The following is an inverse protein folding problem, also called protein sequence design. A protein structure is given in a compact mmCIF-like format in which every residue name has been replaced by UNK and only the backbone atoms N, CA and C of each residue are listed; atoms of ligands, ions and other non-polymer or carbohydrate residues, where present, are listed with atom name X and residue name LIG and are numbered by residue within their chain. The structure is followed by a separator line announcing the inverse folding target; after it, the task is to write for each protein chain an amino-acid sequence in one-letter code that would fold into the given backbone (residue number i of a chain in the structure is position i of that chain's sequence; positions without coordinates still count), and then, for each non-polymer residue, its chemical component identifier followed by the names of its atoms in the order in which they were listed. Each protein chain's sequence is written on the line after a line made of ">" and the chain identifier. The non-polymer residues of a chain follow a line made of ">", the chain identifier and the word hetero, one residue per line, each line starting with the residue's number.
data_IF_886091750224
#
_entry.id   IF_886091750224
#
_cell.length_a   1.000
_cell.length_b   1.000
_cell.length_c   1.000
_cell.angle_alpha   90.00
_cell.angle_beta   90.00
_cell.angle_gamma   90.00
#
_symmetry.space_group_name_H-M   'P 1'
#
loop_
_entity.id
_entity.type
_entity.pdbx_description
1 polymer ?
#
# COMPACT_ATOMS: atom_id res chain seq x y z
N UNK A 1 -21.54 -20.88 -33.09
CA UNK A 1 -22.46 -20.13 -31.73
C UNK A 1 -21.23 -19.17 -31.27
N UNK A 2 -22.23 -17.74 -30.88
CA UNK A 2 -21.09 -16.68 -30.16
C UNK A 2 -22.07 -16.13 -29.14
N UNK A 3 -21.26 -15.32 -28.00
CA UNK A 3 -21.97 -15.25 -27.16
C UNK A 3 -21.49 -13.37 -27.00
N UNK A 4 -22.23 -12.68 -27.03
CA UNK A 4 -21.66 -11.26 -26.60
C UNK A 4 -22.19 -10.54 -25.35
N UNK A 5 -21.74 -9.87 -24.32
CA UNK A 5 -22.15 -9.37 -23.25
C UNK A 5 -21.17 -7.71 -23.54
N UNK A 6 -22.51 -7.10 -23.18
CA UNK A 6 -22.13 -4.94 -22.93
C UNK A 6 -22.56 -5.15 -21.66
N UNK A 7 -22.06 -3.81 -21.61
CA UNK A 7 -22.25 -3.20 -20.74
C UNK A 7 -22.24 -1.54 -21.15
N UNK A 8 -23.35 -0.77 -20.58
CA UNK A 8 -23.19 0.67 -21.15
C UNK A 8 -23.62 0.69 -22.53
N UNK A 9 -24.35 -0.05 -23.57
CA UNK A 9 -24.48 0.00 -24.61
C UNK A 9 -25.44 1.15 -25.42
N UNK A 10 -25.02 1.63 -26.55
CA UNK A 10 -25.73 2.83 -26.78
C UNK A 10 -26.68 1.97 -27.50
N UNK A 11 -28.01 2.79 -28.33
CA UNK A 11 -29.21 2.16 -28.84
C UNK A 11 -28.60 1.60 -30.19
N UNK A 12 -27.93 2.55 -30.72
CA UNK A 12 -27.61 2.23 -31.74
C UNK A 12 -26.57 0.88 -32.38
N UNK A 13 -25.55 0.36 -31.62
CA UNK A 13 -25.00 -0.99 -31.14
C UNK A 13 -26.16 -1.90 -30.54
N UNK A 14 -26.94 -1.61 -30.24
CA UNK A 14 -28.39 -2.73 -29.44
C UNK A 14 -28.71 -2.72 -30.98
N UNK A 15 -29.48 -2.43 -31.71
CA UNK A 15 -29.86 -2.14 -32.58
C UNK A 15 -29.66 -2.86 -34.15
N UNK A 16 -28.35 -2.69 -33.76
CA UNK A 16 -27.16 -3.45 -35.23
C UNK A 16 -27.19 -5.32 -34.25
N UNK A 17 -27.13 -5.47 -33.18
CA UNK A 17 -26.84 -6.82 -32.98
C UNK A 17 -28.26 -7.36 -32.43
N UNK A 18 -29.38 -6.91 -32.43
CA UNK A 18 -30.72 -7.65 -32.50
C UNK A 18 -31.16 -8.13 -33.46
N UNK A 19 -30.25 -7.53 -34.96
CA UNK A 19 -30.95 -8.01 -36.37
C UNK A 19 -29.99 -9.03 -36.41
N UNK A 20 -29.10 -9.72 -35.55
CA UNK A 20 -27.93 -10.53 -36.09
C UNK A 20 -27.94 -11.72 -34.58
N UNK A 21 -28.74 -11.75 -33.59
CA UNK A 21 -28.48 -12.21 -32.50
C UNK A 21 -29.94 -12.03 -31.85
N UNK A 22 -29.94 -13.12 -30.45
CA UNK A 22 -31.16 -12.73 -29.80
C UNK A 22 -30.88 -11.74 -28.22
N UNK A 23 -31.24 -11.11 -27.57
CA UNK A 23 -30.98 -10.24 -26.75
C UNK A 23 -31.98 -11.52 -25.55
N UNK A 24 -30.93 -12.35 -24.76
CA UNK A 24 -31.56 -13.43 -23.58
C UNK A 24 -31.37 -12.23 -21.88
N UNK A 25 -30.87 -11.18 -21.94
CA UNK A 25 -30.24 -10.30 -20.61
C UNK A 25 -29.91 -9.42 -21.48
N UNK A 26 -30.20 -8.26 -20.16
CA UNK A 26 -29.67 -6.59 -20.52
C UNK A 26 -28.02 -7.15 -20.80
N UNK A 27 -27.98 -6.53 -22.19
CA UNK A 27 -26.42 -6.59 -22.72
C UNK A 27 -26.21 -7.83 -23.00
N UNK A 28 -26.57 -8.83 -23.32
CA UNK A 28 -25.88 -10.24 -23.41
C UNK A 28 -26.91 -10.74 -24.87
N UNK A 29 -26.03 -11.09 -25.49
CA UNK A 29 -26.82 -11.27 -26.77
C UNK A 29 -25.96 -13.08 -27.18
N UNK A 30 -27.06 -13.91 -28.16
CA UNK A 30 -26.57 -15.08 -28.43
C UNK A 30 -27.33 -15.34 -29.74
N UNK A 31 -25.67 -15.76 -30.35
CA UNK A 31 -26.65 -16.62 -31.70
C UNK A 31 -25.65 -17.02 -32.48
N UNK A 32 -26.04 -17.74 -33.47
CA UNK A 32 -25.30 -18.19 -34.60
C UNK A 32 -24.86 -17.61 -35.92
N UNK A 33 -23.90 -17.17 -36.13
CA UNK A 33 -23.18 -16.62 -37.16
C UNK A 33 -22.04 -17.57 -37.99
N UNK A 34 -21.55 -16.63 -39.08
CA UNK A 34 -20.54 -17.41 -39.71
C UNK A 34 -19.14 -16.17 -39.35
N UNK A 35 -17.99 -16.77 -39.36
CA UNK A 35 -16.83 -16.07 -39.05
C UNK A 35 -16.89 -15.11 -39.29
N UNK A 36 -17.25 -14.82 -40.67
CA UNK A 36 -17.30 -13.22 -41.06
C UNK A 36 -18.26 -12.12 -40.40
N UNK A 37 -19.38 -12.58 -40.52
CA UNK A 37 -20.52 -12.12 -39.29
C UNK A 37 -19.69 -11.62 -38.53
N UNK A 38 -19.37 -12.68 -37.33
CA UNK A 38 -18.71 -12.45 -36.08
C UNK A 38 -17.72 -11.10 -36.32
N UNK A 39 -16.67 -11.31 -37.10
CA UNK A 39 -15.83 -9.88 -37.54
C UNK A 39 -16.31 -8.59 -37.47
N UNK A 40 -17.16 -8.72 -38.69
CA UNK A 40 -17.64 -6.94 -39.03
C UNK A 40 -19.01 -6.94 -37.62
N UNK A 41 -19.62 -8.05 -36.84
CA UNK A 41 -20.16 -7.44 -35.64
C UNK A 41 -18.68 -6.87 -34.66
N UNK A 42 -17.94 -7.49 -34.66
CA UNK A 42 -17.08 -7.30 -33.63
C UNK A 42 -15.88 -5.66 -33.84
N UNK A 43 -16.08 -5.96 -35.09
CA UNK A 43 -15.50 -4.03 -35.67
C UNK A 43 -16.56 -2.73 -35.16
N UNK A 44 -17.98 -3.03 -35.47
CA UNK A 44 -18.94 -2.00 -35.50
C UNK A 44 -19.17 -2.18 -34.03
N UNK A 45 -18.84 -3.21 -32.61
CA UNK A 45 -19.03 -3.02 -31.47
C UNK A 45 -17.74 -2.13 -31.24
N UNK A 46 -16.56 -2.27 -31.40
CA UNK A 46 -15.54 -1.44 -30.98
C UNK A 46 -15.12 -0.13 -31.25
N UNK A 47 -15.99 0.59 -33.12
CA UNK A 47 -16.28 1.46 -33.50
C UNK A 47 -17.24 2.36 -32.59
N UNK A 48 -18.20 1.59 -32.29
CA UNK A 48 -19.28 2.68 -31.71
C UNK A 48 -19.48 2.49 -29.95
N UNK A 49 -18.53 1.60 -29.49
CA UNK A 49 -18.97 1.69 -28.19
C UNK A 49 -17.73 2.45 -27.23
N UNK A 50 -18.12 3.42 -27.06
CA UNK A 50 -16.72 4.62 -26.18
C UNK A 50 -16.61 4.36 -24.82
N UNK A 51 -17.79 4.50 -23.96
CA UNK A 51 -17.51 4.28 -22.37
C UNK A 51 -18.08 3.12 -21.72
N UNK A 52 -18.78 2.19 -22.66
CA UNK A 52 -19.31 0.92 -22.17
C UNK A 52 -18.10 -0.33 -22.40
N UNK A 53 -18.25 -1.05 -22.02
CA UNK A 53 -17.29 -2.50 -21.71
C UNK A 53 -18.12 -4.01 -22.66
N UNK A 54 -16.99 -4.39 -23.93
CA UNK A 54 -17.81 -5.53 -24.57
C UNK A 54 -16.62 -6.41 -24.42
N UNK A 55 -17.41 -7.83 -24.11
CA UNK A 55 -16.52 -9.21 -24.18
C UNK A 55 -17.57 -10.24 -25.48
N UNK A 56 -16.76 -11.05 -26.58
CA UNK A 56 -17.40 -11.70 -27.13
C UNK A 56 -16.63 -13.14 -27.10
N UNK A 57 -17.42 -14.09 -26.73
CA UNK A 57 -16.94 -15.71 -26.86
C UNK A 57 -17.48 -16.31 -28.18
N UNK A 58 -17.02 -17.18 -28.46
CA UNK A 58 -16.87 -17.68 -30.04
C UNK A 58 -16.15 -19.20 -29.96
N UNK A 59 -16.93 -20.01 -30.54
CA UNK A 59 -15.87 -21.22 -30.52
C UNK A 59 -14.62 -21.33 -31.71
N UNK A 60 -13.65 -22.04 -31.52
CA UNK A 60 -12.44 -22.26 -32.36
C UNK A 60 -12.17 -23.62 -32.04
N UNK A 61 -11.35 -24.43 -33.15
CA UNK A 61 -10.55 -25.39 -32.52
C UNK A 61 -9.69 -25.95 -32.11
N UNK A 62 -9.25 -25.42 -31.29
CA UNK A 62 -8.25 -25.48 -30.15
C UNK A 62 -8.33 -26.08 -29.11
N UNK A 63 -7.66 -25.78 -27.89
CA UNK A 63 -7.95 -27.04 -26.75
C UNK A 63 -9.23 -26.38 -25.86
N UNK A 64 -9.14 -25.02 -25.80
CA UNK A 64 -10.05 -24.41 -24.86
C UNK A 64 -11.38 -24.53 -25.81
N UNK A 65 -11.65 -25.49 -27.12
CA UNK A 65 -13.02 -25.50 -27.91
C UNK A 65 -13.39 -23.82 -27.90
N UNK A 66 -13.33 -22.68 -27.69
CA UNK A 66 -13.46 -21.51 -27.70
C UNK A 66 -12.43 -20.66 -27.70
N UNK A 67 -12.87 -19.37 -27.86
CA UNK A 67 -11.79 -18.32 -28.35
C UNK A 67 -12.66 -16.76 -27.85
N UNK A 68 -12.25 -15.51 -27.38
CA UNK A 68 -13.03 -14.76 -26.73
C UNK A 68 -12.16 -13.77 -27.04
N UNK A 69 -12.95 -11.85 -27.41
CA UNK A 69 -12.32 -10.86 -27.40
C UNK A 69 -12.71 -10.02 -26.19
N UNK A 70 -12.30 -8.74 -26.24
CA UNK A 70 -12.63 -8.10 -24.67
C UNK A 70 -12.04 -6.43 -25.61
N UNK A 71 -13.22 -5.91 -25.33
CA UNK A 71 -13.07 -4.46 -25.70
C UNK A 71 -13.63 -3.60 -24.11
N UNK A 72 -12.72 -2.67 -24.07
CA UNK A 72 -12.93 -1.52 -22.73
C UNK A 72 -12.72 -1.77 -21.30
N UNK A 73 -12.23 -2.92 -21.65
CA UNK A 73 -12.28 -4.33 -20.48
C UNK A 73 -10.98 -3.58 -19.25
N UNK A 74 -10.84 -4.20 -17.81
CA UNK A 74 -10.19 -3.54 -17.33
C UNK A 74 -9.25 -4.70 -17.16
N UNK A 75 -9.82 -6.71 -17.71
CA UNK A 75 -8.99 -7.13 -17.39
C UNK A 75 -8.38 -7.60 -19.36
N UNK A 76 -6.99 -8.25 -19.32
CA UNK A 76 -6.54 -8.42 -20.72
C UNK A 76 -6.69 -9.79 -20.81
N UNK A 77 -6.99 -9.88 -22.13
CA UNK A 77 -5.99 -11.24 -22.08
C UNK A 77 -4.42 -11.95 -22.37
N UNK A 78 -4.35 -12.85 -21.92
CA UNK A 78 -3.27 -13.12 -21.64
C UNK A 78 -3.09 -14.81 -22.18
N UNK A 79 -1.89 -15.05 -22.75
CA UNK A 79 -1.31 -16.45 -23.39
C UNK A 79 -0.31 -16.86 -22.13
N UNK A 80 -1.07 -18.32 -21.47
CA UNK A 80 -0.13 -18.89 -20.67
C UNK A 80 -0.04 -20.55 -21.29
N UNK A 81 1.00 -20.69 -21.65
CA UNK A 81 1.49 -22.39 -22.27
C UNK A 81 0.54 -22.56 -23.66
N UNK A 82 0.08 -21.80 -23.87
CA UNK A 82 -0.88 -21.82 -25.36
C UNK A 82 -2.14 -21.62 -24.81
N UNK A 83 -2.61 -21.49 -23.70
CA UNK A 83 -4.03 -21.12 -23.18
C UNK A 83 -4.07 -19.28 -22.91
N UNK A 84 -5.19 -19.15 -23.46
CA UNK A 84 -5.83 -17.95 -23.46
C UNK A 84 -6.60 -17.54 -22.19
N UNK A 85 -6.17 -16.82 -21.06
CA UNK A 85 -6.09 -16.34 -19.91
C UNK A 85 -6.82 -15.17 -19.85
N UNK A 86 -7.59 -14.96 -18.65
CA UNK A 86 -8.48 -13.14 -18.52
C UNK A 86 -7.03 -13.31 -17.13
N UNK A 87 -6.19 -12.04 -17.61
CA UNK A 87 -5.54 -11.10 -16.24
C UNK A 87 -6.65 -10.21 -15.48
N UNK A 88 -6.21 -10.27 -14.32
CA UNK A 88 -6.74 -9.36 -13.47
C UNK A 88 -5.84 -8.29 -13.11
N UNK A 89 -5.64 -7.15 -13.08
CA UNK A 89 -5.19 -5.93 -12.57
C UNK A 89 -4.86 -6.46 -11.02
N UNK A 90 -3.93 -6.10 -10.47
CA UNK A 90 -3.78 -5.92 -8.76
C UNK A 90 -4.01 -4.29 -9.12
N UNK A 91 -4.99 -4.42 -7.62
CA UNK A 91 -5.44 -2.71 -6.89
C UNK A 91 -4.59 -1.92 -7.52
N UNK A 92 -3.10 -1.84 -7.12
CA UNK A 92 -1.90 -0.50 -7.35
C UNK A 92 -1.78 -0.71 -9.14
N UNK A 93 -2.48 -1.52 -9.52
CA UNK A 93 -2.37 -1.12 -10.92
C UNK A 93 -3.64 -0.73 -11.39
N UNK A 94 -4.47 -0.40 -10.95
CA UNK A 94 -6.04 -0.06 -11.71
C UNK A 94 -6.17 1.55 -12.07
N UNK A 95 -4.89 2.09 -11.57
CA UNK A 95 -5.45 3.90 -11.41
C UNK A 95 -4.57 4.12 -12.76
N UNK A 96 -4.48 2.89 -13.44
CA UNK A 96 -3.46 3.39 -14.75
C UNK A 96 -4.06 3.28 -15.80
N UNK A 97 -5.18 2.65 -15.97
CA UNK A 97 -5.93 1.71 -17.10
C UNK A 97 -7.33 2.79 -17.38
N UNK A 98 -7.78 3.72 -16.93
CA UNK A 98 -8.81 4.53 -16.97
C UNK A 98 -8.59 6.02 -17.27
N UNK A 99 -8.35 6.28 -18.26
CA UNK A 99 -8.24 7.19 -19.06
C UNK A 99 -8.08 7.21 -20.11
N UNK A 100 -8.68 7.47 -21.32
CA UNK A 100 -8.62 8.23 -22.70
C UNK A 100 -7.90 9.45 -22.65
N UNK A 101 -6.49 9.63 -22.83
CA UNK A 101 -5.74 11.01 -22.31
C UNK A 101 -5.43 11.57 -23.74
N UNK A 102 -6.34 12.52 -24.12
CA UNK A 102 -5.94 14.10 -24.71
C UNK A 102 -4.33 13.87 -23.71
N UNK A 103 -3.20 14.05 -24.04
CA UNK A 103 -2.06 13.98 -22.92
C UNK A 103 -1.62 15.37 -23.09
N UNK A 104 -2.29 16.55 -21.97
CA UNK A 104 -1.81 17.61 -21.29
C UNK A 104 -0.86 16.41 -20.70
N UNK A 105 0.26 16.63 -21.90
CA UNK A 105 2.02 16.28 -20.89
C UNK A 105 2.89 16.33 -22.12
N UNK A 106 2.90 16.51 -23.38
CA UNK A 106 3.54 16.81 -24.67
C UNK A 106 4.72 17.87 -24.74
N UNK A 107 4.20 19.08 -24.15
CA UNK A 107 4.69 20.12 -23.78
C UNK A 107 5.83 19.38 -22.65
N UNK A 108 7.38 20.36 -23.33
CA UNK A 108 8.46 20.04 -21.86
C UNK A 108 7.81 21.03 -21.20
N UNK A 109 7.20 21.87 -20.95
CA UNK A 109 6.84 22.61 -19.53
C UNK A 109 5.67 21.74 -18.71
N UNK A 110 5.17 20.60 -19.27
CA UNK A 110 3.79 20.08 -18.92
C UNK A 110 4.11 18.93 -17.87
N UNK A 111 5.91 18.65 -18.48
CA UNK A 111 6.05 17.77 -17.86
C UNK A 111 7.19 18.51 -16.53
N UNK A 112 7.66 19.84 -17.00
CA UNK A 112 8.64 20.58 -16.03
C UNK A 112 7.16 20.62 -14.89
N UNK A 113 6.09 20.98 -15.47
CA UNK A 113 4.67 21.38 -14.59
C UNK A 113 4.78 20.19 -13.35
N UNK A 114 4.46 18.37 -13.73
CA UNK A 114 4.88 17.28 -13.40
C UNK A 114 5.78 17.37 -12.02
N UNK A 115 6.62 17.61 -13.00
CA UNK A 115 8.08 17.78 -11.80
C UNK A 115 8.00 18.60 -11.15
N UNK A 116 7.70 19.73 -11.44
CA UNK A 116 7.34 20.92 -10.49
C UNK A 116 6.47 20.98 -9.20
N UNK A 117 5.27 20.35 -9.56
CA UNK A 117 3.95 19.88 -8.83
C UNK A 117 4.03 18.65 -8.17
N UNK A 118 5.29 17.98 -8.28
CA UNK A 118 5.93 16.86 -7.36
C UNK A 118 6.90 17.63 -6.91
N UNK A 119 7.85 18.42 -7.20
CA UNK A 119 8.55 19.13 -6.51
C UNK A 119 7.78 20.40 -5.40
N UNK A 120 6.68 20.35 -5.77
CA UNK A 120 6.15 21.39 -5.05
C UNK A 120 4.86 20.86 -3.49
N UNK A 121 4.88 19.66 -4.06
CA UNK A 121 3.91 18.71 -3.54
C UNK A 121 5.20 18.18 -2.39
N UNK A 122 6.25 18.18 -2.65
CA UNK A 122 7.35 17.48 -2.02
C UNK A 122 8.11 18.71 -1.40
N UNK A 123 8.00 20.02 -1.98
CA UNK A 123 8.49 21.02 -1.55
C UNK A 123 7.02 21.81 0.14
N UNK A 124 5.79 21.44 -0.54
CA UNK A 124 5.03 21.72 0.21
C UNK A 124 5.07 20.50 1.71
N UNK A 125 5.36 19.34 1.64
CA UNK A 125 5.83 18.45 2.76
C UNK A 125 6.96 18.80 3.10
N UNK A 126 7.89 19.35 2.58
CA UNK A 126 9.38 20.04 3.26
C UNK A 126 9.12 21.30 3.62
N UNK A 127 7.44 21.94 3.79
CA UNK A 127 7.62 23.25 4.23
C UNK A 127 7.47 23.27 5.99
N UNK A 128 7.50 21.81 6.00
CA UNK A 128 7.33 21.88 7.82
C UNK A 128 8.65 21.08 7.90
N UNK A 129 9.89 20.37 8.58
CA UNK A 129 11.01 20.05 8.70
C UNK A 129 9.98 19.07 9.96
N UNK A 130 8.93 18.59 9.81
CA UNK A 130 8.54 17.94 11.45
C UNK A 130 7.62 17.03 10.75
N UNK A 131 8.22 15.93 11.73
CA UNK A 131 7.94 14.44 11.64
C UNK A 131 8.36 13.69 12.91
N UNK A 132 7.75 12.47 12.75
CA UNK A 132 7.69 11.94 14.08
C UNK A 132 8.50 10.30 13.70
N UNK A 133 8.93 10.46 14.66
CA UNK A 133 10.25 8.81 14.61
C UNK A 133 9.40 7.99 15.52
N UNK A 134 8.79 7.12 15.75
CA UNK A 134 7.88 6.18 16.58
C UNK A 134 8.46 4.49 16.27
N UNK A 135 8.66 3.64 17.67
CA UNK A 135 9.20 2.45 17.98
C UNK A 135 8.43 1.53 19.00
N UNK A 136 7.99 0.67 18.70
CA UNK A 136 7.43 0.10 19.79
C UNK A 136 8.27 -1.02 20.88
N UNK A 137 8.29 -1.53 21.67
CA UNK A 137 8.66 -2.97 22.64
C UNK A 137 7.25 -3.72 22.73
N UNK A 138 7.30 -5.31 22.24
CA UNK A 138 6.58 -5.83 22.12
C UNK A 138 6.27 -7.23 23.39
N UNK A 139 5.75 -8.11 23.48
CA UNK A 139 5.66 -9.32 24.12
C UNK A 139 6.06 -10.27 23.29
N UNK A 140 6.52 -10.22 21.84
CA UNK A 140 6.69 -10.97 21.04
C UNK A 140 6.05 -10.26 19.41
N UNK A 141 6.68 -11.25 18.66
CA UNK A 141 6.68 -10.77 17.20
C UNK A 141 4.90 -10.92 16.38
N UNK A 142 3.75 -11.35 16.85
CA UNK A 142 2.57 -10.98 16.20
C UNK A 142 1.50 -10.49 17.17
N UNK A 143 1.01 -9.70 16.51
CA UNK A 143 0.13 -8.51 17.08
C UNK A 143 -1.26 -9.24 17.29
N UNK A 144 -1.43 -10.24 16.87
CA UNK A 144 -2.55 -11.07 17.46
C UNK A 144 -2.89 -11.59 18.50
N UNK A 145 -1.64 -12.00 19.34
CA UNK A 145 -1.80 -12.63 20.23
C UNK A 145 -0.71 -11.97 21.71
N UNK A 146 0.26 -10.65 20.84
CA UNK A 146 1.08 -10.29 21.80
C UNK A 146 0.60 -8.90 21.88
N UNK A 147 1.29 -8.05 22.96
CA UNK A 147 1.06 -6.82 23.33
C UNK A 147 1.95 -5.96 23.60
N UNK A 148 1.58 -4.70 23.61
CA UNK A 148 2.69 -3.85 23.43
C UNK A 148 2.96 -3.09 25.03
N UNK A 149 4.67 -2.99 25.21
CA UNK A 149 4.82 -2.89 26.93
C UNK A 149 5.74 -1.84 26.28
N UNK A 150 5.96 -0.97 25.36
CA UNK A 150 7.01 0.28 25.54
C UNK A 150 6.26 0.91 24.14
N UNK A 151 5.99 2.09 24.13
CA UNK A 151 5.67 2.79 22.89
C UNK A 151 6.86 4.39 23.30
N UNK A 152 7.49 4.69 22.22
CA UNK A 152 8.26 6.07 22.31
C UNK A 152 8.03 6.58 20.78
N UNK A 153 8.06 7.76 21.05
CA UNK A 153 8.37 8.40 19.82
C UNK A 153 9.28 9.97 20.07
N UNK A 154 9.77 10.14 18.63
CA UNK A 154 10.38 11.24 18.54
C UNK A 154 9.46 12.62 18.10
N UNK A 155 9.36 13.58 18.83
CA UNK A 155 9.21 15.02 17.32
C UNK A 155 10.23 15.74 16.79
N UNK A 156 10.76 15.49 15.42
CA UNK A 156 11.78 15.93 14.86
C UNK A 156 11.00 17.54 14.29
N UNK A 157 11.56 18.70 14.04
CA UNK A 157 11.45 19.89 13.85
C UNK A 157 12.57 20.61 13.53
N UNK A 158 13.29 20.80 11.84
CA UNK A 158 14.31 21.15 11.32
C UNK A 158 15.44 20.51 11.87
N UNK A 159 15.44 19.22 11.57
CA UNK A 159 16.67 18.02 12.14
C UNK A 159 17.08 18.20 13.40
N UNK A 160 16.06 18.63 14.23
CA UNK A 160 16.22 18.83 15.93
C UNK A 160 15.04 18.22 16.50
N UNK A 161 15.73 17.33 17.98
CA UNK A 161 14.59 16.67 18.38
C UNK A 161 14.53 17.69 19.38
N UNK A 162 13.05 17.96 18.89
CA UNK A 162 12.21 18.73 20.08
C UNK A 162 11.42 18.20 20.99
N UNK A 163 11.11 17.13 21.34
CA UNK A 163 10.42 16.57 22.22
C UNK A 163 10.66 14.85 21.99
N UNK A 164 10.02 14.05 23.35
CA UNK A 164 10.31 12.48 23.49
C UNK A 164 9.01 12.29 23.98
N UNK A 165 8.75 10.98 23.53
CA UNK A 165 7.54 10.32 24.04
C UNK A 165 8.01 9.37 24.36
N UNK A 166 8.02 8.32 25.77
CA UNK A 166 8.76 6.81 26.45
C UNK A 166 7.24 6.68 27.34
N UNK A 167 7.26 5.34 26.77
CA UNK A 167 5.72 5.35 28.03
C UNK A 167 5.56 3.35 28.26
N UNK A 168 5.97 3.11 29.29
CA UNK A 168 5.71 1.71 29.28
C UNK A 168 3.96 1.83 30.04
N UNK A 169 3.63 0.66 29.19
CA UNK A 169 2.71 0.29 29.01
C UNK A 169 1.94 -1.34 29.33
N UNK A 170 0.77 -0.94 30.69
CA UNK A 170 0.76 -1.90 31.67
C UNK A 170 0.31 -3.26 30.92
N UNK A 171 0.85 -4.38 30.96
CA UNK A 171 0.27 -5.79 30.98
C UNK A 171 0.12 -6.75 31.16
N UNK A 172 -0.81 -7.59 30.92
CA UNK A 172 -1.24 -8.13 32.32
C UNK A 172 -0.74 -9.78 32.48
N UNK A 173 -0.11 -9.58 31.27
CA UNK A 173 0.85 -11.33 31.07
C UNK A 173 2.47 -10.89 31.56
N UNK A 174 3.08 -12.07 32.17
CA UNK A 174 4.10 -12.16 32.43
C UNK A 174 5.14 -12.08 31.47
N UNK A 175 6.01 -11.24 31.17
CA UNK A 175 7.62 -11.71 30.39
C UNK A 175 7.69 -12.75 30.10
N UNK A 176 8.57 -13.03 29.23
CA UNK A 176 9.03 -13.87 28.94
C UNK A 176 10.41 -13.77 29.01
N UNK A 177 11.26 -14.63 29.70
CA UNK A 177 12.95 -14.19 30.08
C UNK A 177 13.37 -13.23 29.09
N UNK A 178 13.58 -14.41 27.98
CA UNK A 178 14.17 -13.54 26.65
C UNK A 178 13.60 -12.14 26.17
N UNK A 179 12.26 -11.91 26.13
CA UNK A 179 11.63 -10.58 25.85
C UNK A 179 12.52 -9.58 27.33
N UNK A 180 12.52 -9.95 28.71
CA UNK A 180 13.07 -8.91 29.16
C UNK A 180 14.57 -8.63 29.37
N UNK A 181 15.04 -10.23 28.80
CA UNK A 181 16.65 -9.83 28.40
C UNK A 181 16.95 -9.02 27.13
N UNK A 182 16.57 -8.96 26.54
CA UNK A 182 16.17 -8.18 24.98
C UNK A 182 16.06 -6.94 25.68
N UNK A 183 14.45 -6.69 25.81
CA UNK A 183 14.31 -4.82 26.00
C UNK A 183 15.15 -4.65 27.13
N UNK A 184 15.63 -5.01 28.41
CA UNK A 184 15.73 -4.74 29.65
C UNK A 184 14.39 -3.88 30.78
N UNK A 185 13.07 -4.51 30.04
CA UNK A 185 12.21 -3.87 30.63
C UNK A 185 11.63 -5.33 31.91
N UNK A 186 11.11 -5.38 32.62
CA UNK A 186 10.69 -5.92 33.65
C UNK A 186 9.72 -6.18 34.04
N UNK A 187 8.62 -7.24 34.43
CA UNK A 187 7.30 -7.42 35.28
C UNK A 187 7.19 -6.19 35.72
N UNK A 188 7.90 -6.26 37.20
CA UNK A 188 7.83 -5.16 38.12
C UNK A 188 7.80 -3.26 37.51
N UNK A 189 8.67 -2.88 36.47
CA UNK A 189 8.74 -2.48 35.82
C UNK A 189 7.27 -1.88 35.21
N UNK A 190 6.58 -2.59 34.52
CA UNK A 190 5.67 -2.59 33.70
C UNK A 190 4.11 -2.41 34.82
N UNK A 191 4.32 -2.75 36.20
CA UNK A 191 3.38 -2.85 37.32
C UNK A 191 3.39 -1.32 38.01
N UNK A 192 4.52 -1.22 38.23
CA UNK A 192 5.05 -0.08 38.82
C UNK A 192 4.86 1.78 37.90
N UNK A 193 5.31 1.37 36.79
CA UNK A 193 5.47 2.80 35.57
C UNK A 193 4.16 2.64 34.52
N UNK A 194 4.28 1.65 34.39
CA UNK A 194 3.37 1.35 33.39
C UNK A 194 1.93 1.68 33.36
N UNK A 195 0.91 2.57 32.15
CA UNK A 195 0.24 2.92 32.03
C UNK A 195 -0.80 2.56 31.65
N UNK A 196 -2.45 2.20 31.56
CA UNK A 196 -3.14 1.85 30.76
C UNK A 196 -3.24 1.88 29.20
N UNK A 197 -3.04 0.61 28.53
CA UNK A 197 -3.30 0.81 27.27
C UNK A 197 -3.92 2.52 26.53
N UNK A 198 -5.20 2.25 26.98
CA UNK A 198 -5.84 3.45 25.93
C UNK A 198 -5.17 4.56 26.54
N UNK A 199 -4.98 4.96 27.49
CA UNK A 199 -4.15 6.28 28.23
C UNK A 199 -2.52 6.14 27.57
N UNK A 200 -1.72 5.31 27.13
CA UNK A 200 -0.72 5.36 26.42
C UNK A 200 -0.82 5.98 24.56
N UNK A 201 -2.35 5.19 23.88
CA UNK A 201 -2.49 5.39 22.96
C UNK A 201 -3.00 6.64 22.53
N UNK A 202 -3.96 6.84 24.02
CA UNK A 202 -4.51 8.70 23.62
C UNK A 202 -3.09 9.41 23.50
N UNK A 203 -2.17 9.38 24.31
CA UNK A 203 -1.02 10.04 24.47
C UNK A 203 -0.39 10.05 22.99
N UNK A 204 -0.13 9.03 22.06
CA UNK A 204 0.67 8.75 21.13
C UNK A 204 -0.05 9.46 19.90
N UNK A 205 -1.46 9.17 19.97
CA UNK A 205 -2.03 9.79 18.78
C UNK A 205 -2.02 11.71 19.20
N UNK A 206 -2.51 12.12 20.24
CA UNK A 206 -2.08 13.31 20.58
C UNK A 206 -0.45 14.10 19.83
N UNK A 207 0.27 13.01 19.82
CA UNK A 207 1.91 13.56 20.24
C UNK A 207 2.19 13.24 18.51
N UNK A 208 1.48 12.64 18.05
CA UNK A 208 1.18 12.15 16.46
C UNK A 208 0.80 13.31 15.63
N UNK A 209 -0.29 13.76 16.20
CA UNK A 209 -1.50 15.38 15.45
C UNK A 209 -1.28 14.79 13.97
N UNK A 210 -0.92 15.07 13.27
CA UNK A 210 -1.23 15.51 11.39
C UNK A 210 0.46 15.52 11.04
N UNK A 211 1.69 15.20 11.37
CA UNK A 211 2.59 14.84 10.94
C UNK A 211 3.14 13.50 10.62
N UNK A 212 4.03 13.50 9.62
CA UNK A 212 4.55 12.56 8.82
C UNK A 212 5.44 11.39 9.86
N UNK A 213 5.16 10.09 9.76
CA UNK A 213 5.71 8.80 10.57
C UNK A 213 7.24 8.64 10.00
N UNK A 214 7.77 8.11 10.62
CA UNK A 214 9.23 7.60 10.10
C UNK A 214 9.50 6.35 11.03
N UNK A 215 9.26 4.98 10.92
CA UNK A 215 9.89 3.78 11.79
C UNK A 215 10.55 3.08 10.83
N UNK A 216 11.36 1.61 11.62
CA UNK A 216 11.92 0.77 10.24
C UNK A 216 11.21 -0.17 10.62
N UNK A 217 10.93 -0.87 9.70
CA UNK A 217 10.17 -2.17 9.66
C UNK A 217 8.27 -1.72 9.51
N UNK A 218 8.05 -0.65 9.56
CA UNK A 218 6.75 -0.15 9.99
C UNK A 218 5.27 -0.89 10.18
N UNK A 219 5.35 -1.56 9.07
CA UNK A 219 4.26 -2.92 8.96
C UNK A 219 4.14 -3.65 10.29
N UNK A 220 5.23 -3.97 11.30
CA UNK A 220 4.83 -4.29 12.43
C UNK A 220 4.67 -3.53 13.03
N UNK A 221 4.93 -2.20 13.68
CA UNK A 221 4.41 -0.76 14.48
C UNK A 221 3.09 -1.06 14.54
N UNK A 222 2.91 -0.74 12.71
CA UNK A 222 1.05 -0.27 12.77
C UNK A 222 0.29 -1.54 12.46
N UNK A 223 0.84 -2.55 12.91
CA UNK A 223 -0.24 -4.12 12.89
C UNK A 223 -0.14 -3.90 14.28
N UNK A 224 0.70 -3.64 15.32
CA UNK A 224 0.32 -3.82 16.87
C UNK A 224 -0.56 -2.43 17.02
N UNK A 225 -0.40 -1.41 16.64
CA UNK A 225 -1.17 0.03 16.87
C UNK A 225 -2.75 -0.33 16.48
N UNK A 226 -2.61 -0.74 15.28
CA UNK A 226 -4.17 -1.06 14.74
C UNK A 226 -4.71 -1.88 15.57
N UNK A 227 -4.20 -3.38 16.12
CA UNK A 227 -4.62 -4.07 17.03
C UNK A 227 -4.84 -3.30 18.08
N UNK A 228 -4.13 -2.62 18.81
CA UNK A 228 -4.22 -2.08 20.27
C UNK A 228 -5.16 -0.94 20.06
N UNK A 229 -5.60 0.03 18.99
CA UNK A 229 -6.59 0.84 19.08
C UNK A 229 -8.25 0.25 18.94
N UNK A 230 -7.83 -1.06 18.30
CA UNK A 230 -9.16 -1.88 18.01
C UNK A 230 -9.68 -2.16 19.57
N UNK A 231 -8.36 -2.66 20.25
CA UNK A 231 -9.22 -3.21 21.23
C UNK A 231 -9.61 -2.52 22.33
N UNK A 232 -9.34 -1.41 22.47
CA UNK A 232 -9.86 -0.24 23.33
C UNK A 232 -10.26 0.60 22.86
N UNK A 233 -11.11 0.54 21.64
CA UNK A 233 -12.19 1.18 20.86
C UNK A 233 -11.46 2.74 20.31
N UNK A 234 -10.13 2.92 19.83
CA UNK A 234 -9.70 4.15 19.72
C UNK A 234 -9.66 4.66 17.78
N UNK A 235 -9.90 5.27 17.52
CA UNK A 235 -9.69 5.35 16.17
C UNK A 235 -8.01 5.75 15.38
N UNK A 236 -7.18 4.80 14.75
CA UNK A 236 -6.16 5.09 14.22
C UNK A 236 -6.34 6.14 13.57
N UNK A 237 -4.43 6.85 13.84
CA UNK A 237 -4.43 7.97 12.96
C UNK A 237 -3.55 7.12 11.35
N UNK A 238 -3.38 8.07 10.72
CA UNK A 238 -3.88 7.62 9.02
C UNK A 238 -2.10 8.44 8.11
N UNK A 239 -1.37 8.98 9.25
CA UNK A 239 -0.48 10.32 8.60
C UNK A 239 0.68 9.45 7.74
N UNK A 240 1.01 9.67 6.50
CA UNK A 240 1.78 9.34 5.68
C UNK A 240 2.93 8.83 6.89
N UNK A 241 3.32 7.53 6.19
CA UNK A 241 4.88 6.93 6.65
C UNK A 241 5.59 6.88 5.78
N UNK A 242 6.71 7.00 6.82
CA UNK A 242 8.40 6.55 5.38
C UNK A 242 9.04 5.32 6.54
N UNK A 243 9.16 4.41 5.85
CA UNK A 243 9.64 2.70 6.46
C UNK A 243 11.13 2.92 6.04
N UNK A 244 12.42 3.10 6.46
CA UNK A 244 13.54 3.50 7.15
C UNK A 244 13.78 1.84 6.18
N UNK A 245 12.89 0.59 6.27
CA UNK A 245 13.58 -0.28 6.10
C UNK A 245 13.43 -0.04 4.71
N UNK A 246 12.65 0.02 4.33
CA UNK A 246 12.47 -0.05 2.64
C UNK A 246 13.40 0.87 1.74
N UNK A 247 13.62 1.94 2.52
CA UNK A 247 14.76 3.12 1.97
C UNK A 247 15.68 2.36 2.03
N UNK A 248 15.97 2.51 2.71
CA UNK A 248 17.82 0.92 3.14
C UNK A 248 17.83 0.48 1.68
N UNK A 249 16.78 -0.39 1.77
CA UNK A 249 16.59 -1.92 1.07
C UNK A 249 16.69 -1.08 -0.65
N UNK A 250 16.71 0.47 -1.04
CA UNK A 250 17.32 1.25 -2.54
C UNK A 250 18.32 1.74 -2.67
N UNK A 251 18.75 1.99 -1.27
CA UNK A 251 19.77 3.08 -1.07
C UNK A 251 21.41 2.34 -1.09
N UNK A 252 20.99 0.98 -0.05
CA UNK A 252 22.25 -0.03 0.09
C UNK A 252 21.99 -1.43 -0.34
N UNK A 253 23.42 -1.81 -0.76
CA UNK A 253 23.63 -2.73 -1.46
C UNK A 253 24.68 -3.89 -0.48
N UNK A 254 25.29 -3.18 -0.07
CA UNK A 254 26.08 -4.03 0.78
C UNK A 254 26.12 -4.39 2.07
N UNK A 255 24.70 -4.71 2.24
CA UNK A 255 24.44 -5.17 3.96
C UNK A 255 23.77 -7.00 4.36
N UNK A 256 24.59 -7.61 5.26
CA UNK A 256 23.66 -8.63 5.62
C UNK A 256 22.47 -8.92 5.62
N UNK A 257 21.89 -7.94 6.14
CA UNK A 257 20.53 -7.95 6.28
C UNK A 257 20.02 -6.13 6.35
N UNK A 258 18.85 -5.86 6.62
CA UNK A 258 18.74 -4.66 6.63
C UNK A 258 18.01 -4.37 8.68
N UNK A 259 18.25 -5.26 9.62
CA UNK A 259 17.82 -5.23 10.54
C UNK A 259 18.10 -3.47 11.03
N UNK A 260 17.85 -3.01 12.26
CA UNK A 260 17.63 -1.88 12.75
C UNK A 260 19.40 -1.70 13.11
N UNK A 261 19.92 -2.49 14.03
CA UNK A 261 21.40 -2.79 14.20
C UNK A 261 22.22 -2.48 13.18
N UNK A 262 21.81 -3.39 11.69
CA UNK A 262 22.57 -3.59 10.79
C UNK A 262 22.91 -2.67 9.71
N UNK A 263 21.90 -1.96 9.91
CA UNK A 263 21.90 -0.40 8.97
C UNK A 263 22.47 0.72 10.14
N UNK A 264 22.12 0.53 11.44
CA UNK A 264 22.78 1.55 12.06
C UNK A 264 24.50 1.58 12.25
N UNK A 265 24.83 0.01 12.55
CA UNK A 265 26.52 -0.27 11.95
C UNK A 265 26.92 -0.14 11.21
N UNK A 266 26.16 -0.05 9.85
CA UNK A 266 26.42 0.14 8.72
C UNK A 266 27.20 2.00 8.13
N UNK A 267 26.08 2.82 9.21
CA UNK A 267 26.42 4.05 9.40
C UNK A 267 27.53 4.54 10.48
N UNK A 268 27.40 3.55 11.04
CA UNK A 268 28.91 3.62 12.43
C UNK A 268 28.14 4.56 13.17
N UNK A 269 26.66 4.97 13.36
CA UNK A 269 26.13 4.82 14.68
C UNK A 269 25.75 3.79 15.86
N UNK A 270 26.09 4.42 17.22
CA UNK A 270 26.02 4.28 18.63
C UNK A 270 24.98 3.16 18.85
N UNK A 271 25.10 1.93 18.58
CA UNK A 271 24.29 0.94 19.20
C UNK A 271 24.30 0.11 20.71
N UNK A 272 24.96 0.99 21.73
CA UNK A 272 24.83 0.87 22.51
C UNK A 272 23.68 0.11 23.77
N UNK A 273 22.41 0.97 23.38
CA UNK A 273 21.41 0.60 24.12
C UNK A 273 20.48 0.51 23.37
N UNK A 274 20.42 -0.32 22.18
CA UNK A 274 19.50 -1.36 21.02
C UNK A 274 18.27 -1.96 22.17
N UNK A 275 16.98 -2.13 21.93
CA UNK A 275 16.05 -2.49 22.46
C UNK A 275 15.32 -2.04 23.68
N UNK A 276 15.55 -0.36 23.34
CA UNK A 276 14.66 0.14 24.07
C UNK A 276 14.21 1.05 23.05
N UNK A 277 12.76 1.10 22.91
CA UNK A 277 11.74 1.84 21.99
C UNK A 277 12.62 3.22 21.79
N UNK A 278 12.81 3.74 22.83
CA UNK A 278 13.16 5.22 22.91
C UNK A 278 14.79 5.14 22.07
N UNK A 279 15.46 4.43 22.30
CA UNK A 279 16.90 4.32 21.87
C UNK A 279 17.02 4.06 20.61
N UNK A 280 16.00 3.19 20.17
CA UNK A 280 15.83 2.52 18.45
C UNK A 280 15.12 3.54 17.99
N UNK A 281 14.36 4.47 18.45
CA UNK A 281 13.93 5.97 17.94
C UNK A 281 15.09 6.79 17.72
N UNK A 282 16.09 6.83 18.17
CA UNK A 282 17.26 7.75 17.50
C UNK A 282 17.87 7.05 16.93
N UNK A 283 18.28 5.75 16.71
CA UNK A 283 18.87 5.31 15.54
C UNK A 283 18.12 5.57 14.41
N UNK A 284 16.46 5.06 14.91
CA UNK A 284 16.22 5.38 13.62
C UNK A 284 16.00 6.94 12.87
N UNK A 285 15.99 7.70 13.51
CA UNK A 285 16.22 9.03 13.28
C UNK A 285 17.49 9.26 12.75
N UNK A 286 18.59 8.88 13.42
CA UNK A 286 20.28 8.69 12.36
C UNK A 286 20.09 8.35 11.42
N UNK A 287 19.30 6.78 11.11
CA UNK A 287 19.53 6.10 10.14
C UNK A 287 19.22 7.37 8.55
N UNK A 288 17.45 7.73 9.21
CA UNK A 288 16.70 8.06 8.55
C UNK A 288 17.76 9.31 7.68
N UNK A 289 18.09 10.29 8.41
CA UNK A 289 18.92 11.53 8.32
C UNK A 289 20.37 10.73 7.22
N UNK A 290 21.05 9.89 7.68
CA UNK A 290 21.81 9.42 6.90
C UNK A 290 21.54 8.72 5.43
N UNK A 291 20.38 8.27 5.55
CA UNK A 291 19.46 7.94 4.47
C UNK A 291 19.42 8.70 3.05
N UNK A 292 18.88 9.83 3.40
CA UNK A 292 18.80 11.60 3.15
C UNK A 292 19.70 12.00 2.56
N UNK A 293 21.52 11.65 2.98
CA UNK A 293 22.69 12.29 2.74
C UNK A 293 23.11 11.61 1.21
N UNK A 294 22.51 9.77 1.00
CA UNK A 294 23.02 9.10 -0.04
C UNK A 294 21.97 9.78 -1.25
#
# INVERSE_FOLDING_TARGET
>A
MIVITLSDCPPKVRGDLSKWLIEINTGVYVGQVSARVREELWKRICENLHTGRATMVFHTMGEQHMDFRVHNTTWEPVDFDGLKLMRRPLPSAREHSQTMVLEKGFSKAAKMQKVDRIKQAHKRTLKEDSYIVLDLETTGLSCSVHEIIEIAALSIVHDTVEAELSILVQCQTLLLDNISKLTGITDEMLQQQGIPLYQALSQLIAFVGNRSIVCHNAAFDFGFLHAACQRVGLSMFHNPCIDTLTLARRKIFDVVDYKLNTIASYFSLDTSNHHRALADCYLTYGIYKKLNEL
#
